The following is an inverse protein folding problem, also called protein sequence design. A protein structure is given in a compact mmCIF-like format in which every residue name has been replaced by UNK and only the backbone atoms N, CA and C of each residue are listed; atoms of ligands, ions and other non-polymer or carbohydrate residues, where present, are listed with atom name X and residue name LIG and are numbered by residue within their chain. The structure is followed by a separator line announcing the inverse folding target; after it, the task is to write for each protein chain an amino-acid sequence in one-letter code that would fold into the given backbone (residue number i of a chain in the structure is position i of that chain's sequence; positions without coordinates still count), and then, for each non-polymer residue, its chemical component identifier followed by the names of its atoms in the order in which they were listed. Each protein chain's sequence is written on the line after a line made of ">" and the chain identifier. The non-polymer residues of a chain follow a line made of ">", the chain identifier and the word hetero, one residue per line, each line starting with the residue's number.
data_IF_203815120568
#
_entry.id   IF_203815120568
#
_cell.length_a   1.000
_cell.length_b   1.000
_cell.length_c   1.000
_cell.angle_alpha   90.00
_cell.angle_beta   90.00
_cell.angle_gamma   90.00
#
_symmetry.space_group_name_H-M   'P 1'
#
loop_
_entity.id
_entity.type
_entity.pdbx_description
1 polymer ?
#
# COMPACT_ATOMS: atom_id res chain seq x y z
N UNK A 1 25.65 -2.00 -4.78
CA UNK A 1 24.79 -3.30 -4.86
C UNK A 1 23.71 -2.88 -5.84
N UNK A 2 22.87 -3.62 -6.17
CA UNK A 2 21.90 -3.78 -7.74
C UNK A 2 20.92 -3.32 -6.63
N UNK A 3 20.02 -2.60 -7.13
CA UNK A 3 18.56 -2.53 -6.35
C UNK A 3 17.28 -3.08 -7.44
N UNK A 4 16.85 -3.49 -7.36
CA UNK A 4 15.27 -4.39 -7.81
C UNK A 4 14.26 -3.57 -8.29
N UNK A 5 13.62 -3.26 -9.25
CA UNK A 5 12.35 -3.15 -9.46
C UNK A 5 11.30 -4.18 -10.45
N UNK A 6 10.10 -4.14 -9.77
CA UNK A 6 9.26 -4.82 -10.49
C UNK A 6 7.84 -4.10 -10.54
N UNK A 7 7.77 -4.14 -12.13
CA UNK A 7 6.09 -3.45 -12.34
C UNK A 7 5.54 -4.70 -12.46
N UNK A 8 4.74 -4.56 -11.65
CA UNK A 8 3.48 -5.58 -11.36
C UNK A 8 2.28 -5.15 -11.84
N UNK A 9 1.99 -3.95 -12.10
CA UNK A 9 0.68 -3.68 -13.01
C UNK A 9 1.19 -2.56 -14.00
N UNK A 10 0.47 -1.95 -15.15
CA UNK A 10 1.29 -1.10 -16.43
C UNK A 10 0.05 -0.42 -16.38
N UNK A 11 -1.33 -0.78 -16.10
CA UNK A 11 -2.62 -0.02 -16.99
C UNK A 11 -3.02 1.32 -15.58
N UNK A 12 -4.29 1.51 -16.65
CA UNK A 12 -4.64 2.72 -15.47
C UNK A 12 -6.30 2.17 -15.02
N UNK A 13 -7.07 3.22 -14.54
CA UNK A 13 -8.42 2.51 -14.05
C UNK A 13 -8.79 1.85 -14.80
N UNK A 14 -9.09 2.13 -15.81
CA UNK A 14 -9.89 0.91 -17.11
C UNK A 14 -8.98 -0.09 -17.09
N UNK A 15 -8.17 -0.46 -16.19
CA UNK A 15 -7.31 -1.80 -17.16
C UNK A 15 -7.54 -2.55 -18.54
N UNK A 16 -6.56 -1.34 -19.39
CA UNK A 16 -6.33 -1.81 -20.82
C UNK A 16 -6.03 -3.00 -21.09
N UNK A 17 -6.44 -3.83 -21.87
CA UNK A 17 -5.55 -4.98 -22.74
C UNK A 17 -5.47 -6.02 -21.56
N UNK A 18 -6.33 -5.86 -19.99
CA UNK A 18 -6.37 -6.83 -18.94
C UNK A 18 -5.07 -6.67 -18.55
N UNK A 19 -4.54 -5.72 -18.71
CA UNK A 19 -3.10 -4.93 -17.65
C UNK A 19 -4.08 -4.60 -16.13
N UNK A 20 -3.19 -5.19 -14.79
CA UNK A 20 -3.61 -4.46 -14.03
C UNK A 20 -3.60 -3.26 -13.83
N UNK A 21 -4.10 -2.44 -12.80
CA UNK A 21 -3.89 -1.17 -11.89
C UNK A 21 -2.05 -0.69 -12.08
N UNK A 22 -1.31 0.20 -12.12
CA UNK A 22 -0.63 0.70 -11.69
C UNK A 22 0.13 0.28 -11.08
N UNK A 23 1.43 -0.49 -10.85
CA UNK A 23 1.88 -1.03 -9.24
C UNK A 23 3.47 -1.41 -9.81
N UNK A 24 3.83 -0.99 -9.03
CA UNK A 24 5.60 -1.20 -8.82
C UNK A 24 5.79 -1.66 -7.23
N UNK A 25 6.81 -2.52 -7.16
CA UNK A 25 7.49 -2.48 -5.97
C UNK A 25 9.11 -2.82 -6.23
N UNK A 26 9.86 -1.75 -5.38
CA UNK A 26 11.68 -1.65 -5.74
C UNK A 26 12.22 -2.14 -4.23
N UNK A 27 13.18 -3.06 -4.35
CA UNK A 27 14.50 -3.91 -3.42
C UNK A 27 12.94 -4.66 -2.35
N UNK A 28 11.46 -4.84 -2.80
CA UNK A 28 10.88 -6.16 -2.10
C UNK A 28 9.90 -5.87 -1.06
N UNK A 29 10.52 -4.65 -0.69
CA UNK A 29 10.10 -3.88 0.32
C UNK A 29 9.54 -2.45 0.57
N UNK A 30 9.26 -1.74 -0.84
CA UNK A 30 8.72 -0.60 -0.70
C UNK A 30 7.75 -0.39 -2.25
N UNK A 31 6.69 -0.24 -1.83
CA UNK A 31 5.66 -0.07 -3.14
C UNK A 31 5.63 0.94 -2.94
N UNK A 32 4.86 1.16 -4.66
CA UNK A 32 4.22 2.47 -4.72
C UNK A 32 3.11 2.15 -5.34
N UNK A 33 2.19 3.15 -4.46
CA UNK A 33 0.48 2.57 -4.63
C UNK A 33 -0.13 1.41 -3.99
N UNK A 34 -1.29 1.21 -3.91
CA UNK A 34 -1.99 -0.25 -2.92
C UNK A 34 -2.98 -0.41 -3.97
N UNK A 35 -3.04 -0.38 -5.82
CA UNK A 35 -4.42 -0.71 -6.23
C UNK A 35 -5.32 -1.74 -5.78
N UNK A 36 -6.68 -2.44 -5.85
CA UNK A 36 -7.17 -2.89 -5.03
C UNK A 36 -6.43 -4.53 -5.42
N UNK A 37 -5.99 -4.96 -6.57
CA UNK A 37 -5.58 -6.51 -6.22
C UNK A 37 -4.05 -6.50 -5.88
N UNK A 38 -3.18 -4.97 -4.55
CA UNK A 38 -1.89 -5.53 -4.27
C UNK A 38 -1.46 -6.52 -3.47
N UNK A 39 -2.43 -6.95 -3.00
CA UNK A 39 -2.19 -8.45 -2.18
C UNK A 39 -2.10 -9.77 -3.04
N UNK A 40 -2.65 -9.84 -3.94
CA UNK A 40 -2.89 -10.91 -4.92
C UNK A 40 -1.81 -10.66 -5.73
N UNK A 41 -1.38 -9.39 -6.28
CA UNK A 41 -0.07 -9.45 -7.18
C UNK A 41 0.93 -9.25 -6.19
N UNK A 42 1.24 -8.77 -5.33
CA UNK A 42 2.40 -9.15 -3.99
C UNK A 42 2.28 -10.56 -4.64
N UNK A 43 1.27 -11.43 -4.09
CA UNK A 43 1.23 -13.30 -3.67
C UNK A 43 2.30 -13.80 -4.52
N UNK A 44 1.64 -13.09 -5.82
CA UNK A 44 1.71 -13.86 -7.28
C UNK A 44 3.42 -13.67 -7.84
N UNK A 45 4.15 -12.58 -6.94
CA UNK A 45 5.63 -11.91 -7.30
C UNK A 45 6.33 -12.97 -6.60
N UNK A 46 5.59 -13.39 -5.60
CA UNK A 46 6.59 -14.71 -4.52
C UNK A 46 7.11 -12.99 -3.51
N UNK A 47 6.50 -11.80 -2.85
CA UNK A 47 6.89 -10.82 -2.19
C UNK A 47 6.17 -11.13 -0.93
N UNK A 48 7.00 -11.11 0.39
CA UNK A 48 6.59 -11.59 1.52
C UNK A 48 5.46 -10.34 2.10
N UNK A 49 4.67 -10.39 2.40
CA UNK A 49 3.52 -8.57 2.66
C UNK A 49 4.04 -8.43 4.29
N UNK A 50 5.14 -9.60 5.08
CA UNK A 50 5.52 -8.63 6.14
C UNK A 50 6.89 -7.90 6.72
N UNK A 51 7.59 -7.81 5.22
CA UNK A 51 8.57 -7.13 4.97
C UNK A 51 8.33 -6.06 4.18
N UNK A 52 6.95 -5.66 3.37
CA UNK A 52 6.47 -4.38 2.99
C UNK A 52 7.16 -3.53 4.02
N UNK A 53 7.58 -2.02 3.89
CA UNK A 53 8.29 -1.65 5.23
C UNK A 53 7.63 -0.13 4.67
N UNK A 54 7.68 0.36 3.03
CA UNK A 54 7.32 1.58 2.72
C UNK A 54 5.91 1.88 1.85
N UNK A 55 5.00 2.64 1.70
CA UNK A 55 4.01 2.52 0.74
C UNK A 55 4.30 3.96 0.16
N UNK A 56 4.49 4.06 -0.51
CA UNK A 56 4.29 6.11 -1.28
C UNK A 56 2.55 5.72 -1.95
N UNK A 57 2.32 6.76 -1.50
CA UNK A 57 0.90 6.79 -2.11
C UNK A 57 1.00 8.59 -3.44
N UNK A 58 1.10 8.36 -4.40
CA UNK A 58 1.26 9.22 -5.32
C UNK A 58 -0.22 10.18 -5.55
N UNK A 59 -1.26 9.63 -5.15
CA UNK A 59 -3.12 10.57 -4.97
C UNK A 59 -3.85 9.22 -4.67
N UNK A 60 -5.19 9.86 -4.05
CA UNK A 60 -6.55 9.36 -3.37
C UNK A 60 -7.34 8.32 -4.55
N UNK A 61 -6.74 8.19 -5.79
CA UNK A 61 -8.08 7.69 -6.50
C UNK A 61 -8.08 6.06 -5.96
N UNK A 62 -9.35 5.45 -6.69
CA UNK A 62 -9.07 4.34 -5.92
C UNK A 62 -8.46 3.25 -6.56
N UNK A 63 -7.99 3.33 -7.90
CA UNK A 63 -6.76 2.55 -8.17
C UNK A 63 -5.53 2.83 -7.98
N UNK A 64 -5.25 3.64 -6.74
CA UNK A 64 -4.06 3.56 -6.30
C UNK A 64 -3.73 3.34 -4.97
N UNK A 65 -5.11 3.35 -4.68
CA UNK A 65 -5.43 3.40 -2.76
C UNK A 65 -6.50 2.13 -2.09
N UNK A 66 -7.43 1.70 -2.90
CA UNK A 66 -8.45 0.32 -2.56
C UNK A 66 -7.82 -0.68 -2.12
N UNK A 67 -6.07 -0.84 -2.23
CA UNK A 67 -6.03 -1.81 -1.87
C UNK A 67 -5.41 -2.41 -0.67
N UNK A 68 -5.15 -0.63 0.09
CA UNK A 68 -4.51 -0.59 1.38
C UNK A 68 -5.40 -1.18 2.70
N UNK A 69 -6.66 -1.66 2.53
CA UNK A 69 -7.13 -2.22 3.57
C UNK A 69 -7.05 -3.70 3.81
N UNK A 70 -6.85 -4.33 2.94
CA UNK A 70 -6.81 -5.87 1.96
C UNK A 70 -4.91 -5.91 3.17
N UNK A 71 -4.46 -5.23 2.52
CA UNK A 71 -3.03 -5.22 2.54
C UNK A 71 -2.85 -4.87 4.36
N UNK A 72 -3.36 -4.08 5.03
CA UNK A 72 -3.50 -3.42 6.73
C UNK A 72 -3.78 -4.95 6.92
N UNK A 73 -5.26 -5.38 6.72
CA UNK A 73 -5.93 -6.64 7.13
C UNK A 73 -5.14 -8.08 7.39
N UNK A 74 -4.38 -8.31 6.48
CA UNK A 74 -3.60 -9.06 6.56
C UNK A 74 -1.90 -8.66 7.35
N UNK A 75 -1.77 -7.80 7.53
CA UNK A 75 -0.64 -7.55 8.66
C UNK A 75 -0.89 -7.59 9.83
N UNK A 76 -2.38 -7.51 10.30
CA UNK A 76 -2.94 -7.37 11.59
C UNK A 76 -3.31 -8.24 11.95
N UNK A 77 -3.19 -9.48 10.85
CA UNK A 77 -4.27 -11.10 11.71
C UNK A 77 -3.07 -11.90 10.80
N UNK A 78 -2.21 -11.91 10.03
CA UNK A 78 -1.69 -12.60 10.00
C UNK A 78 0.04 -12.30 9.64
N UNK A 79 0.68 -10.92 9.03
CA UNK A 79 1.82 -11.15 8.99
C UNK A 79 2.58 -10.45 10.64
N UNK A 80 1.46 -9.77 11.01
CA UNK A 80 2.26 -8.73 12.61
C UNK A 80 1.13 -9.77 13.83
N UNK A 81 1.04 -10.66 13.28
CA UNK A 81 0.28 -11.44 14.30
C UNK A 81 0.83 -11.62 15.49
N UNK A 82 1.91 -11.91 15.73
CA UNK A 82 2.58 -11.66 16.63
C UNK A 82 3.98 -10.72 17.31
N UNK A 83 4.31 -10.11 16.01
CA UNK A 83 5.29 -9.04 16.17
C UNK A 83 4.75 -7.98 15.43
N UNK A 84 4.15 -6.87 15.73
CA UNK A 84 4.19 -5.80 14.76
C UNK A 84 5.56 -5.42 14.01
N UNK A 85 5.53 -5.16 12.99
CA UNK A 85 6.50 -4.78 11.98
C UNK A 85 6.54 -3.40 11.48
N UNK A 86 7.91 -2.47 11.13
CA UNK A 86 7.42 -1.06 10.77
C UNK A 86 7.06 -0.94 9.61
N UNK A 87 6.05 -0.01 9.26
CA UNK A 87 5.30 0.28 7.99
C UNK A 87 5.21 2.24 8.06
N UNK A 88 6.06 2.80 7.07
CA UNK A 88 5.66 4.31 6.80
C UNK A 88 4.73 4.05 5.82
N UNK A 89 4.31 5.32 6.04
CA UNK A 89 3.09 5.59 4.30
C UNK A 89 3.38 6.90 4.59
N UNK A 90 4.01 7.27 3.08
CA UNK A 90 4.68 8.55 2.48
C UNK A 90 3.14 9.14 1.51
N UNK A 91 2.95 10.03 1.85
CA UNK A 91 1.64 10.70 0.89
C UNK A 91 1.83 11.99 1.09
N UNK A 92 0.68 13.06 0.38
CA UNK A 92 0.72 14.27 0.31
C UNK A 92 0.05 15.04 1.69
N UNK A 93 -0.63 16.00 1.87
CA UNK A 93 -0.86 16.35 3.17
C UNK A 93 -2.35 16.12 3.47
N UNK A 94 -3.07 15.60 4.36
CA UNK A 94 -4.24 15.09 4.81
C UNK A 94 -4.86 13.84 3.91
N UNK A 95 -3.71 12.74 3.47
CA UNK A 95 -3.83 11.90 3.00
C UNK A 95 -4.35 10.62 4.13
N UNK A 96 -3.74 10.85 5.44
CA UNK A 96 -3.95 10.37 6.24
C UNK A 96 -5.24 10.12 6.77
N UNK A 97 -5.92 10.99 6.65
CA UNK A 97 -7.03 11.07 7.26
C UNK A 97 -8.40 10.50 6.42
N UNK A 98 -8.24 10.70 4.90
CA UNK A 98 -8.91 10.14 3.79
C UNK A 98 -8.53 8.64 3.69
N UNK A 99 -7.02 8.35 3.99
CA UNK A 99 -6.95 6.22 4.12
C UNK A 99 -7.66 5.94 5.70
N UNK A 100 -7.21 6.94 6.41
CA UNK A 100 -8.46 6.05 7.66
C UNK A 100 -10.24 6.26 7.71
N UNK A 101 -10.17 6.72 6.81
CA UNK A 101 -11.56 7.01 6.44
C UNK A 101 -12.00 5.74 5.47
N UNK A 102 -11.02 5.65 4.58
CA UNK A 102 -11.21 3.66 3.94
C UNK A 102 -11.29 3.00 4.63
N UNK A 103 -10.52 2.81 5.52
CA UNK A 103 -10.16 1.63 6.33
C UNK A 103 -11.34 1.56 7.16
N UNK A 104 -11.90 2.33 7.79
CA UNK A 104 -12.81 2.40 8.50
C UNK A 104 -14.76 2.04 7.99
N UNK A 105 -14.23 2.15 6.75
CA UNK A 105 -15.64 2.29 5.47
C UNK A 105 -15.31 0.35 5.32
N UNK A 106 -13.53 0.02 5.08
CA UNK A 106 -13.72 -1.43 4.60
C UNK A 106 -13.91 -2.63 5.78
N UNK A 107 -13.21 -2.00 7.22
CA UNK A 107 -13.21 -2.98 8.44
C UNK A 107 -13.42 -2.57 8.96
N UNK A 108 -14.68 -2.03 9.48
CA UNK A 108 -14.96 -1.47 10.78
C UNK A 108 -14.72 -1.94 11.78
N UNK A 109 -13.86 -0.48 12.85
CA UNK A 109 -12.77 -0.97 14.08
C UNK A 109 -11.78 -2.07 13.87
N UNK A 110 -11.30 -2.85 12.76
CA UNK A 110 -10.45 -3.70 12.89
C UNK A 110 -8.88 -3.35 12.56
N UNK A 111 -9.29 -2.27 11.74
CA UNK A 111 -7.98 -1.72 11.27
C UNK A 111 -7.21 -0.26 12.19
N UNK A 112 -7.79 -0.47 13.24
CA UNK A 112 -7.88 1.15 14.63
C UNK A 112 -6.22 0.83 14.40
N UNK A 113 -5.95 -0.79 15.44
CA UNK A 113 -5.26 -0.81 15.85
C UNK A 113 -3.85 -0.72 15.25
N UNK A 114 -3.51 -1.33 14.14
CA UNK A 114 -2.49 -1.27 12.78
C UNK A 114 -2.53 0.23 12.47
N UNK A 115 -3.61 1.16 12.08
CA UNK A 115 -3.50 2.43 11.56
C UNK A 115 -3.16 3.56 12.53
N UNK A 116 -2.65 3.04 14.04
CA UNK A 116 -2.10 3.92 14.84
C UNK A 116 -0.43 3.60 15.09
N UNK A 117 -0.01 3.02 14.71
CA UNK A 117 1.68 2.10 14.40
C UNK A 117 1.82 2.72 13.49
N UNK A 118 1.47 2.81 12.22
CA UNK A 118 1.70 3.07 10.95
C UNK A 118 2.75 4.99 11.36
N UNK A 119 3.55 4.57 10.57
CA UNK A 119 4.74 6.16 10.64
C UNK A 119 4.09 6.35 9.44
N UNK A 120 3.22 7.60 9.64
CA UNK A 120 2.73 8.87 8.34
C UNK A 120 3.44 9.80 8.18
N UNK A 121 4.15 10.16 6.81
CA UNK A 121 4.93 11.48 6.26
C UNK A 121 4.15 11.71 4.96
N UNK A 122 3.28 12.60 5.82
CA UNK A 122 2.76 13.71 4.82
C UNK A 122 3.28 14.82 4.23
N UNK A 123 4.90 14.43 4.54
CA UNK A 123 5.59 15.62 3.96
C UNK A 123 5.72 15.65 2.73
N UNK A 124 5.18 14.91 1.68
CA UNK A 124 5.80 14.63 0.36
C UNK A 124 5.78 15.32 -0.33
N UNK A 125 5.41 16.24 -0.10
CA UNK A 125 5.37 17.79 -1.29
C UNK A 125 6.18 17.72 -2.59
N UNK A 126 7.60 17.20 -1.95
CA UNK A 126 8.70 17.25 -3.35
C UNK A 126 8.37 16.28 -4.21
N UNK A 127 7.38 15.44 -4.03
CA UNK A 127 7.12 14.44 -4.66
C UNK A 127 6.10 14.72 -5.87
N UNK A 128 5.46 15.79 -5.80
CA UNK A 128 4.48 16.53 -6.52
C UNK A 128 5.09 17.47 -7.86
N UNK A 129 6.49 17.46 -7.72
CA UNK A 129 6.93 18.16 -8.67
C UNK A 129 7.49 17.73 -9.70
#
# INVERSE_FOLDING_TARGET
>A
MAHEIIMLGTGNAFLPNGRHHSFVIFDKKHIIDAPPTALYSLRENGVRISEISTVFITHLHGDHIFGLPFLLLERTYISDRELSKPLTIVAAPGARKRIEQLCEIAYPGSLKKILSTIKWDENAQGLTE
#
